data_IF_492835047543
#
_entry.id   IF_492835047543
#
_cell.length_a   1.000
_cell.length_b   1.000
_cell.length_c   1.000
_cell.angle_alpha   90.00
_cell.angle_beta   90.00
_cell.angle_gamma   90.00
#
_symmetry.space_group_name_H-M   'P 1'
#
loop_
_entity.id
_entity.type
_entity.pdbx_description
1 polymer ?
#
# COMPACT_ATOMS: atom_id res chain seq x y z
N UNK A 1 15.12 7.22 23.71
CA UNK A 1 13.24 7.34 24.32
C UNK A 1 13.08 8.86 24.49
N UNK A 2 13.44 9.64 22.85
CA UNK A 2 13.13 10.63 22.46
C UNK A 2 11.68 11.40 22.70
N UNK A 3 11.00 11.68 23.25
CA UNK A 3 10.25 12.20 23.66
C UNK A 3 10.41 13.84 23.14
N UNK A 4 10.07 13.74 21.96
CA UNK A 4 10.15 15.16 21.10
C UNK A 4 8.85 15.49 20.98
N UNK A 5 8.19 16.64 21.91
CA UNK A 5 6.25 17.20 22.10
C UNK A 5 5.99 17.08 20.62
N UNK A 6 5.00 16.49 20.60
CA UNK A 6 4.42 16.64 19.13
C UNK A 6 3.63 18.37 19.10
N UNK A 7 4.34 19.18 17.89
CA UNK A 7 3.89 20.46 17.81
C UNK A 7 2.30 20.04 17.54
N UNK A 8 1.62 20.65 17.65
CA UNK A 8 0.22 20.62 17.00
C UNK A 8 0.31 20.74 15.60
N UNK A 9 0.48 19.45 14.45
CA UNK A 9 0.60 19.63 13.32
C UNK A 9 -0.73 20.07 12.65
N UNK A 10 -1.17 21.55 12.86
CA UNK A 10 -2.16 22.02 12.20
C UNK A 10 -2.47 22.02 11.16
N UNK A 11 -1.93 21.26 10.22
CA UNK A 11 -1.96 20.75 9.19
C UNK A 11 -2.39 19.54 8.64
N UNK A 12 -2.68 19.11 9.36
CA UNK A 12 -3.31 17.30 9.70
C UNK A 12 -4.40 17.48 8.92
N UNK A 13 -5.46 18.63 9.75
CA UNK A 13 -6.75 18.54 9.43
C UNK A 13 -7.43 18.82 8.04
N UNK A 14 -6.67 19.73 7.59
CA UNK A 14 -7.16 20.52 6.34
C UNK A 14 -6.49 19.19 5.34
N UNK A 15 -5.29 18.81 5.34
CA UNK A 15 -4.95 17.43 4.40
C UNK A 15 -5.36 16.10 5.02
N UNK A 16 -6.21 16.05 6.31
CA UNK A 16 -7.53 14.95 6.24
C UNK A 16 -8.40 15.30 4.98
N UNK A 17 -9.12 16.93 5.31
CA UNK A 17 -10.45 17.24 4.58
C UNK A 17 -9.51 17.08 3.38
N UNK A 18 -8.95 17.29 2.57
CA UNK A 18 -8.23 17.35 1.36
C UNK A 18 -8.64 15.98 0.80
N UNK A 19 -8.86 14.34 1.86
CA UNK A 19 -8.83 12.96 1.55
C UNK A 19 -10.56 12.93 1.24
N UNK A 20 -11.42 13.61 1.91
CA UNK A 20 -12.67 13.45 1.95
C UNK A 20 -13.26 13.28 0.24
N UNK A 21 -12.86 14.65 -0.65
CA UNK A 21 -13.43 14.37 -1.75
C UNK A 21 -12.60 13.25 -2.29
N UNK A 22 -11.43 13.07 -2.15
CA UNK A 22 -11.05 12.16 -2.61
C UNK A 22 -11.41 10.06 -2.78
N UNK A 23 -11.97 10.19 -1.42
CA UNK A 23 -12.22 8.97 -1.00
C UNK A 23 -13.52 8.87 -1.52
N UNK A 24 -14.63 10.09 -1.65
CA UNK A 24 -15.91 10.36 -2.00
C UNK A 24 -15.64 9.81 -3.73
N UNK A 25 -15.05 9.97 -4.21
CA UNK A 25 -14.77 9.98 -5.68
C UNK A 25 -14.59 8.51 -6.16
N UNK A 26 -13.74 7.83 -5.28
CA UNK A 26 -13.47 6.43 -5.21
C UNK A 26 -14.44 5.81 -4.92
N UNK A 27 -15.32 5.99 -4.06
CA UNK A 27 -16.77 5.35 -3.68
C UNK A 27 -17.85 5.58 -4.85
N UNK A 28 -18.17 6.85 -5.54
CA UNK A 28 -19.02 6.45 -6.83
C UNK A 28 -17.86 7.48 -7.71
N UNK A 29 -16.89 6.22 -8.80
CA UNK A 29 -16.08 7.30 -9.46
C UNK A 29 -16.79 7.20 -11.09
N UNK A 30 -18.28 7.24 -11.14
CA UNK A 30 -18.56 7.64 -12.47
C UNK A 30 -19.37 9.33 -12.02
N UNK A 31 -20.40 8.86 -11.18
CA UNK A 31 -20.36 10.30 -10.76
C UNK A 31 -19.23 11.58 -10.51
N UNK A 32 -18.23 11.12 -10.07
CA UNK A 32 -16.77 11.88 -9.82
C UNK A 32 -16.37 12.28 -10.83
N UNK A 33 -16.55 11.76 -12.04
CA UNK A 33 -15.90 11.35 -13.52
C UNK A 33 -16.86 12.59 -14.19
N UNK A 34 -18.89 12.60 -14.14
CA UNK A 34 -19.66 13.60 -14.35
C UNK A 34 -19.21 14.71 -13.77
N UNK A 35 -18.88 15.08 -12.74
CA UNK A 35 -18.99 15.95 -11.90
C UNK A 35 -17.62 16.93 -12.28
N UNK A 36 -16.00 16.36 -12.75
CA UNK A 36 -15.39 16.66 -12.85
C UNK A 36 -15.40 17.07 -14.73
N UNK A 37 -16.07 16.20 -15.46
CA UNK A 37 -16.81 16.40 -16.77
C UNK A 37 -17.05 18.07 -16.96
N UNK A 38 -18.44 17.81 -16.25
CA UNK A 38 -19.26 19.13 -16.38
C UNK A 38 -18.58 20.15 -15.37
N UNK A 39 -17.97 20.05 -14.60
CA UNK A 39 -16.83 21.31 -14.07
C UNK A 39 -15.68 21.58 -15.18
N UNK A 40 -15.04 20.84 -15.85
CA UNK A 40 -14.59 21.05 -16.93
C UNK A 40 -15.04 21.49 -18.09
N UNK A 41 -15.98 21.71 -18.54
CA UNK A 41 -16.80 22.10 -19.51
C UNK A 41 -16.32 21.49 -20.82
N UNK A 42 -15.91 20.00 -20.69
CA UNK A 42 -15.15 19.72 -21.58
C UNK A 42 -16.64 18.90 -22.66
N UNK A 43 -16.77 19.51 -23.75
CA UNK A 43 -17.59 19.10 -24.63
C UNK A 43 -17.14 17.97 -25.50
N UNK A 44 -17.57 16.76 -25.21
CA UNK A 44 -18.39 16.10 -26.59
C UNK A 44 -17.10 15.53 -27.40
N UNK A 45 -15.57 15.17 -27.13
CA UNK A 45 -14.36 14.26 -27.57
C UNK A 45 -14.48 13.12 -26.69
N UNK A 46 -15.49 11.71 -27.68
CA UNK A 46 -15.41 10.74 -26.94
C UNK A 46 -13.84 9.76 -27.11
N UNK A 47 -12.76 10.31 -26.42
CA UNK A 47 -11.79 9.84 -26.26
C UNK A 47 -11.70 8.51 -25.33
N UNK A 48 -10.59 7.80 -25.27
CA UNK A 48 -10.78 6.62 -24.51
C UNK A 48 -10.85 7.04 -23.11
N UNK A 49 -10.12 8.36 -22.64
CA UNK A 49 -9.82 8.96 -21.69
C UNK A 49 -11.16 9.47 -21.20
N UNK A 50 -12.44 9.08 -21.56
CA UNK A 50 -13.97 9.40 -20.84
C UNK A 50 -14.79 8.15 -19.92
N UNK A 51 -13.51 7.59 -19.12
CA UNK A 51 -14.23 6.82 -18.56
C UNK A 51 -13.74 6.47 -16.78
N UNK A 52 -14.64 6.13 -16.16
CA UNK A 52 -14.58 5.99 -14.52
C UNK A 52 -13.45 5.18 -14.53
N UNK A 53 -13.05 4.30 -14.90
CA UNK A 53 -11.96 3.94 -14.49
C UNK A 53 -10.54 4.71 -14.66
N UNK A 54 -10.23 5.97 -14.98
CA UNK A 54 -9.61 6.71 -14.47
C UNK A 54 -9.32 7.16 -13.79
N UNK A 55 -10.26 7.41 -13.11
CA UNK A 55 -10.38 8.46 -11.51
C UNK A 55 -10.11 7.10 -11.24
N UNK A 56 -10.76 5.92 -10.91
CA UNK A 56 -10.34 4.50 -10.01
C UNK A 56 -8.22 4.45 -10.20
N UNK A 57 -8.28 4.48 -11.62
CA UNK A 57 -6.60 4.04 -11.43
C UNK A 57 -5.97 4.99 -10.54
N UNK A 58 -6.40 6.26 -11.01
CA UNK A 58 -5.82 7.64 -10.58
C UNK A 58 -5.57 8.09 -8.96
N UNK A 59 -6.41 7.82 -8.73
CA UNK A 59 -6.92 7.50 -7.46
C UNK A 59 -6.04 5.95 -6.52
N UNK A 60 -6.41 4.91 -7.14
CA UNK A 60 -5.51 4.00 -6.54
C UNK A 60 -3.77 4.15 -6.51
N UNK A 61 -3.18 4.67 -7.78
CA UNK A 61 -1.82 4.99 -7.92
C UNK A 61 -1.43 6.06 -6.64
N UNK A 62 -2.23 7.10 -6.61
CA UNK A 62 -1.96 8.20 -6.10
C UNK A 62 -2.19 7.70 -4.55
N UNK A 63 -3.15 6.71 -4.04
CA UNK A 63 -3.02 6.07 -2.64
C UNK A 63 -1.61 5.31 -2.29
N UNK A 64 -1.20 4.74 -3.60
CA UNK A 64 -0.09 3.86 -3.96
C UNK A 64 1.05 4.39 -3.39
N UNK A 65 1.30 5.68 -4.25
CA UNK A 65 2.53 6.57 -3.96
C UNK A 65 2.16 7.31 -2.91
N UNK A 66 1.53 7.70 -2.58
CA UNK A 66 1.41 8.24 -0.93
C UNK A 66 1.88 7.26 -0.01
N UNK A 67 1.09 6.32 0.46
CA UNK A 67 1.86 4.64 1.14
C UNK A 67 3.35 5.21 1.10
N UNK A 68 3.57 4.52 -0.19
CA UNK A 68 5.21 4.47 -0.32
C UNK A 68 6.35 5.47 0.04
N UNK A 69 5.30 6.94 0.18
CA UNK A 69 6.09 8.08 0.77
C UNK A 69 6.05 7.80 1.89
N UNK A 70 4.96 7.79 3.19
CA UNK A 70 4.79 7.53 4.61
C UNK A 70 5.79 6.81 4.93
N UNK A 71 5.88 5.29 3.90
CA UNK A 71 6.85 4.43 5.21
C UNK A 71 8.13 4.49 4.82
N UNK A 72 8.56 5.40 3.44
CA UNK A 72 10.11 5.70 3.36
C UNK A 72 10.73 7.02 4.71
N UNK A 73 9.59 7.69 4.85
CA UNK A 73 9.49 8.63 5.71
C UNK A 73 9.72 8.20 7.10
N UNK A 74 8.87 6.82 7.52
CA UNK A 74 8.68 6.12 8.34
C UNK A 74 9.48 5.30 8.65
N UNK A 75 11.08 5.32 7.95
CA UNK A 75 12.63 4.88 8.10
C UNK A 75 12.46 2.98 7.65
N UNK A 76 11.26 2.86 6.62
CA UNK A 76 11.35 1.69 6.17
C UNK A 76 12.42 1.58 4.91
N UNK A 77 13.06 0.60 4.18
CA UNK A 77 14.18 0.64 3.31
C UNK A 77 13.17 0.96 1.73
N UNK A 78 13.80 0.89 1.03
CA UNK A 78 12.83 1.51 -0.49
C UNK A 78 12.21 0.65 -1.35
N UNK A 79 12.96 -1.21 -1.25
CA UNK A 79 12.41 -1.62 -1.61
C UNK A 79 10.89 -2.42 -0.49
N UNK A 80 10.91 -2.07 0.33
CA UNK A 80 10.17 -2.68 1.53
C UNK A 80 8.73 -1.84 1.10
N UNK A 81 9.23 -0.15 1.43
CA UNK A 81 7.95 0.84 1.18
C UNK A 81 7.59 0.82 -0.12
N UNK A 82 7.92 0.55 -1.11
CA UNK A 82 7.65 0.29 -2.40
C UNK A 82 6.67 -1.28 -2.70
N UNK A 83 6.60 -2.53 -2.26
CA UNK A 83 5.75 -3.26 -1.77
C UNK A 83 4.37 -2.71 -1.23
N UNK A 84 4.18 -2.45 0.15
CA UNK A 84 3.86 -1.47 0.72
C UNK A 84 2.90 -1.16 -0.08
N UNK A 85 3.54 0.19 -0.73
CA UNK A 85 2.60 1.07 -2.31
C UNK A 85 1.98 0.52 -3.20
N UNK A 86 2.28 -0.65 -3.53
CA UNK A 86 2.11 -1.39 -4.73
C UNK A 86 0.95 -2.20 -3.85
N UNK A 87 1.30 -2.12 -2.99
CA UNK A 87 -0.13 -3.27 -2.15
C UNK A 87 -1.27 -2.58 -1.81
N UNK A 88 -1.27 -1.17 -0.96
CA UNK A 88 -2.31 -0.13 -1.05
C UNK A 88 -3.15 0.43 -2.47
N UNK A 89 -2.01 0.75 -3.01
CA UNK A 89 -2.51 0.78 -4.83
C UNK A 89 -3.53 -0.45 -5.06
N UNK A 90 -3.17 -1.48 -4.97
CA UNK A 90 -4.19 -3.18 -5.48
C UNK A 90 -5.21 -2.74 -4.83
N UNK A 91 -5.37 -2.54 -3.55
CA UNK A 91 -5.97 -2.57 -2.25
C UNK A 91 -7.71 -1.50 -2.92
N UNK A 92 -6.16 -0.21 -2.95
CA UNK A 92 -7.65 1.23 -3.84
C UNK A 92 -7.80 0.83 -4.85
N UNK A 93 -7.56 -0.16 -6.05
CA UNK A 93 -7.50 -0.74 -7.29
C UNK A 93 -9.39 -1.22 -6.66
N UNK A 94 -9.30 -2.00 -6.12
CA UNK A 94 -10.60 -3.43 -6.00
C UNK A 94 -11.66 -2.08 -5.19
N UNK A 95 -10.82 -1.22 -4.03
CA UNK A 95 -11.89 -0.60 -3.28
C UNK A 95 -12.67 0.80 -4.14
N UNK A 96 -11.68 1.31 -5.18
CA UNK A 96 -12.32 2.38 -5.84
C UNK A 96 -12.83 1.65 -7.71
N UNK A 97 -12.94 0.83 -7.77
CA UNK A 97 -13.51 0.26 -8.81
C UNK A 97 -14.82 0.54 -9.28
N UNK A 98 -14.97 1.19 -10.72
CA UNK A 98 -16.20 1.29 -10.86
C UNK A 98 -17.45 0.13 -11.21
N UNK A 99 -18.44 -0.07 -10.57
CA UNK A 99 -19.65 -1.22 -10.80
C UNK A 99 -20.74 -0.77 -11.71
N UNK A 100 -21.22 -1.15 -12.54
CA UNK A 100 -21.72 -0.82 -13.64
C UNK A 100 -23.80 -1.40 -12.83
N UNK A 101 -23.80 -0.93 -11.95
CA UNK A 101 -24.91 -0.71 -11.11
C UNK A 101 -25.50 0.43 -11.66
N UNK A 102 -26.08 1.12 -12.65
CA UNK A 102 -26.75 1.94 -12.94
C UNK A 102 -27.89 2.31 -12.38
N UNK A 103 -28.70 1.36 -11.77
CA UNK A 103 -29.70 1.36 -10.65
C UNK A 103 -29.88 0.53 -9.61
N UNK A 104 -29.77 0.91 -8.26
CA UNK A 104 -30.63 -0.71 -7.48
C UNK A 104 -31.30 -1.38 -7.49
N UNK A 105 -31.83 -1.03 -8.74
CA UNK A 105 -33.15 -1.67 -8.98
C UNK A 105 -32.61 -2.80 -10.31
N UNK A 106 -31.51 -2.50 -10.81
CA UNK A 106 -31.09 -3.56 -11.56
C UNK A 106 -30.32 -5.13 -10.70
N UNK A 107 -30.19 -5.11 -9.25
CA UNK A 107 -29.84 -6.16 -8.75
C UNK A 107 -31.32 -6.93 -8.57
N UNK A 108 -32.68 -6.23 -8.52
CA UNK A 108 -33.43 -7.30 -8.35
C UNK A 108 -33.92 -7.70 -9.71
N UNK A 109 -33.88 -6.75 -10.69
CA UNK A 109 -33.69 -7.97 -11.85
C UNK A 109 -32.91 -8.90 -12.55
N UNK A 110 -31.87 -9.22 -11.84
CA UNK A 110 -30.97 -10.29 -12.41
C UNK A 110 -31.98 -11.79 -11.43
N UNK A 111 -32.29 -12.54 -12.93
CA UNK A 111 -33.36 -13.68 -12.61
C UNK A 111 -32.40 -14.82 -11.88
N UNK A 112 -31.03 -15.07 -11.64
CA UNK A 112 -29.97 -15.77 -11.23
C UNK A 112 -29.72 -15.53 -9.95
N UNK A 113 -30.19 -16.54 -8.87
CA UNK A 113 -29.80 -15.82 -7.59
C UNK A 113 -28.16 -16.16 -6.75
N UNK A 114 -27.63 -16.89 -7.96
CA UNK A 114 -25.94 -17.27 -7.55
C UNK A 114 -25.42 -15.94 -8.17
N UNK A 115 -25.62 -14.76 -9.19
CA UNK A 115 -25.33 -13.57 -10.13
C UNK A 115 -25.78 -12.84 -8.65
N UNK A 116 -26.44 -12.81 -8.07
CA UNK A 116 -27.03 -11.57 -7.23
C UNK A 116 -25.81 -12.01 -6.00
N UNK A 117 -26.25 -13.10 -5.74
CA UNK A 117 -24.97 -13.11 -4.48
C UNK A 117 -23.78 -12.69 -4.63
N UNK A 118 -22.81 -13.05 -5.90
CA UNK A 118 -21.67 -12.82 -6.02
C UNK A 118 -21.22 -11.47 -6.23
N UNK A 119 -22.64 -10.52 -6.76
CA UNK A 119 -22.49 -9.27 -7.28
C UNK A 119 -22.43 -8.62 -5.48
N UNK A 120 -23.12 -8.95 -4.32
CA UNK A 120 -23.43 -8.36 -3.29
C UNK A 120 -22.30 -9.02 -2.30
N UNK A 121 -21.72 -9.91 -2.64
CA UNK A 121 -20.20 -10.11 -2.01
C UNK A 121 -19.54 -9.01 -2.60
N UNK A 122 -19.21 -8.75 -3.75
CA UNK A 122 -18.43 -7.84 -4.36
C UNK A 122 -18.39 -6.41 -4.04
N UNK A 123 -19.58 -5.99 -3.98
CA UNK A 123 -19.78 -4.97 -3.33
C UNK A 123 -19.82 -4.78 -1.54
N UNK A 124 -20.17 -5.81 -1.08
CA UNK A 124 -19.41 -5.65 0.01
C UNK A 124 -18.18 -5.64 0.08
N UNK A 125 -17.52 -6.50 0.03
CA UNK A 125 -15.92 -6.53 -0.41
C UNK A 125 -15.12 -5.33 -0.41
N UNK A 126 -15.92 -4.59 -1.81
CA UNK A 126 -15.46 -3.43 -1.89
C UNK A 126 -15.79 -1.88 -1.03
N UNK A 127 -17.14 -2.28 -0.41
CA UNK A 127 -16.91 -1.23 0.65
C UNK A 127 -16.43 -1.84 1.91
N UNK A 128 -15.46 -2.80 2.66
CA UNK A 128 -15.45 -3.17 3.61
C UNK A 128 -13.61 -2.66 3.44
N UNK A 129 -12.90 -2.70 1.81
CA UNK A 129 -11.63 -2.67 1.86
C UNK A 129 -11.54 -0.91 1.77
N UNK A 130 -12.58 -0.01 1.24
CA UNK A 130 -13.00 1.18 1.08
C UNK A 130 -13.14 1.90 2.68
N UNK A 131 -13.55 1.19 3.52
CA UNK A 131 -14.00 1.40 4.96
C UNK A 131 -12.29 1.66 5.53
N UNK A 132 -11.77 0.29 5.26
CA UNK A 132 -10.29 -0.15 5.46
C UNK A 132 -9.39 0.93 5.38
N UNK A 133 -9.40 1.21 3.89
CA UNK A 133 -8.08 2.12 3.76
C UNK A 133 -8.68 3.76 4.31
N UNK A 134 -10.29 4.11 4.29
CA UNK A 134 -10.10 5.34 5.17
C UNK A 134 -9.74 4.89 6.52
N UNK A 135 -10.25 4.25 7.47
CA UNK A 135 -9.37 4.33 8.76
C UNK A 135 -8.22 4.14 8.83
N UNK A 136 -7.37 3.29 7.64
CA UNK A 136 -5.71 3.29 7.96
C UNK A 136 -5.54 5.33 7.69
N UNK A 137 -6.36 5.78 6.83
CA UNK A 137 -6.08 6.98 6.69
C UNK A 137 -6.31 7.54 7.94
N UNK A 138 -7.50 8.00 8.26
CA UNK A 138 -8.07 8.57 9.94
C UNK A 138 -6.88 8.09 10.81
N UNK A 139 -6.33 6.75 11.36
CA UNK A 139 -5.75 6.60 12.04
C UNK A 139 -3.93 7.20 11.64
N UNK A 140 -3.72 7.46 10.71
CA UNK A 140 -2.54 7.79 10.37
C UNK A 140 -2.34 9.86 10.85
N UNK A 141 -3.79 10.37 10.18
CA UNK A 141 -3.88 11.39 10.86
C UNK A 141 -4.28 12.45 12.29
N UNK A 142 -4.85 11.32 12.78
CA UNK A 142 -5.46 11.45 13.99
C UNK A 142 -4.02 10.68 15.25
N UNK A 143 -3.39 10.10 15.17
CA UNK A 143 -2.49 9.25 15.21
C UNK A 143 -0.98 9.60 15.45
N UNK A 144 -1.14 10.16 14.31
CA UNK A 144 0.40 11.25 14.54
C UNK A 144 1.55 10.51 13.66
N UNK A 145 1.32 8.50 13.49
CA UNK A 145 2.83 8.20 14.04
C UNK A 145 2.67 7.32 11.93
N UNK A 146 3.59 7.64 11.91
CA UNK A 146 4.05 6.89 10.67
C UNK A 146 4.17 5.02 10.32
N UNK A 147 4.23 4.75 11.77
CA UNK A 147 4.11 3.19 12.12
C UNK A 147 2.73 2.64 11.88
N UNK A 148 1.88 3.24 11.46
CA UNK A 148 0.58 2.88 11.16
C UNK A 148 0.78 1.93 9.83
N UNK A 149 1.13 2.66 8.73
CA UNK A 149 1.38 2.21 7.66
C UNK A 149 2.62 1.68 7.47
N UNK A 150 3.65 1.29 8.80
CA UNK A 150 4.84 0.62 9.11
C UNK A 150 4.56 -1.09 9.71
N UNK A 151 3.33 -0.97 10.02
CA UNK A 151 2.60 -2.47 10.26
C UNK A 151 1.66 -2.90 9.76
N UNK A 152 1.51 -2.61 8.35
CA UNK A 152 0.89 -3.05 7.17
C UNK A 152 1.42 -4.11 6.79
N UNK A 153 0.78 -5.62 7.45
CA UNK A 153 1.81 -6.89 6.75
C UNK A 153 1.64 -7.08 5.38
N UNK A 154 2.69 -7.37 4.69
CA UNK A 154 3.44 -7.23 3.37
C UNK A 154 3.15 -8.95 3.09
N UNK A 155 2.39 -8.86 2.00
CA UNK A 155 2.20 -10.27 1.42
C UNK A 155 3.04 -10.37 0.08
N UNK A 156 3.57 -9.12 -0.11
CA UNK A 156 4.23 -9.04 -1.58
C UNK A 156 5.69 -9.84 -1.08
N UNK A 157 6.15 -9.22 0.06
CA UNK A 157 7.59 -8.81 0.56
C UNK A 157 8.25 -10.80 0.93
N UNK A 158 7.25 -11.49 0.76
CA UNK A 158 7.33 -12.93 1.35
C UNK A 158 9.14 -13.89 1.14
N UNK A 159 9.76 -13.01 -0.08
CA UNK A 159 10.78 -13.59 -0.55
C UNK A 159 12.02 -13.18 -0.18
N UNK A 160 12.19 -11.76 0.70
CA UNK A 160 13.32 -11.52 1.48
C UNK A 160 13.58 -11.08 2.76
N UNK A 161 12.37 -11.91 3.64
CA UNK A 161 12.87 -12.01 5.03
C UNK A 161 13.66 -13.60 5.59
N UNK A 162 14.61 -13.27 4.67
CA UNK A 162 15.85 -14.79 4.61
C UNK A 162 17.39 -13.73 4.72
N UNK A 163 17.36 -13.29 4.71
CA UNK A 163 18.82 -12.75 5.06
C UNK A 163 19.44 -12.03 6.34
N UNK A 164 19.80 -12.65 7.32
CA UNK A 164 19.59 -12.18 8.56
C UNK A 164 21.55 -11.40 8.31
N UNK A 165 21.18 -10.02 8.33
CA UNK A 165 22.20 -9.06 8.35
C UNK A 165 23.03 -9.18 9.20
N UNK A 166 24.50 -9.96 9.85
CA UNK A 166 24.86 -10.13 10.72
C UNK A 166 25.06 -12.04 10.91
N UNK A 167 26.06 -11.97 10.23
CA UNK A 167 27.31 -12.62 11.26
C UNK A 167 28.29 -13.33 9.73
N UNK A 168 29.05 -12.10 9.54
CA UNK A 168 30.77 -11.69 8.56
C UNK A 168 31.42 -11.53 9.99
N UNK A 169 31.50 -11.72 11.23
CA UNK A 169 32.95 -11.19 12.27
C UNK A 169 32.55 -12.60 12.70
N UNK A 170 33.59 -13.51 11.84
CA UNK A 170 33.86 -14.83 12.07
C UNK A 170 34.76 -15.54 10.93
N UNK A 171 35.31 -14.89 10.20
CA UNK A 171 36.17 -15.53 8.91
C UNK A 171 37.74 -15.08 8.86
N UNK A 172 38.32 -14.46 9.85
CA UNK A 172 39.43 -13.92 9.70
C UNK A 172 40.52 -14.32 11.34
N UNK A 173 39.74 -14.87 12.37
CA UNK A 173 40.47 -15.71 13.18
C UNK A 173 41.26 -17.56 12.97
N UNK A 174 40.39 -18.27 11.97
CA UNK A 174 41.02 -19.36 11.98
C UNK A 174 41.94 -19.76 10.98
N UNK A 175 42.67 -18.61 10.28
CA UNK A 175 44.10 -19.21 9.23
C UNK A 175 45.24 -18.78 10.23
N UNK A 176 44.86 -18.54 11.63
CA UNK A 176 46.27 -17.83 12.22
C UNK A 176 46.78 -19.03 13.51
N UNK A 177 45.43 -20.21 13.94
CA UNK A 177 45.63 -21.09 14.63
C UNK A 177 45.58 -22.30 13.80
N UNK A 178 46.19 -22.66 12.63
CA UNK A 178 46.73 -23.93 12.06
C UNK A 178 47.77 -24.02 11.99
N UNK A 179 48.85 -23.49 12.49
CA UNK A 179 50.73 -23.03 12.13
C UNK A 179 51.20 -23.50 13.60
N UNK A 180 50.31 -24.05 14.55
CA UNK A 180 51.26 -24.49 15.54
C UNK A 180 51.10 -25.06 16.39
N UNK A 181 51.67 -26.57 16.16
CA UNK A 181 52.00 -27.76 16.65
C UNK A 181 51.19 -29.03 15.83
N UNK A 182 52.10 -29.87 15.44
CA UNK A 182 53.73 -30.34 15.81
C UNK A 182 53.67 -31.21 15.08
N UNK A 183 55.11 -32.01 14.64
CA UNK A 183 56.00 -33.11 14.75
C UNK A 183 57.09 -32.94 15.31
N UNK A 184 58.11 -33.72 15.64
CA UNK A 184 58.96 -33.56 16.33
C UNK A 184 59.36 -35.06 16.36
N UNK A 185 60.28 -35.48 15.53
CA UNK A 185 61.95 -36.33 16.21
C UNK A 185 62.10 -36.73 14.73
N UNK A 186 63.65 -37.30 14.85
CA UNK A 186 64.58 -38.30 14.60
C UNK A 186 64.88 -38.49 13.30
N UNK A 187 65.72 -39.05 12.67
CA UNK A 187 66.91 -39.23 12.62
C UNK A 187 68.01 -39.02 11.75
N UNK A 188 69.35 -39.46 11.97
CA UNK A 188 70.43 -39.82 11.21
C UNK A 188 70.92 -39.14 9.61
N UNK A 189 72.34 -38.79 9.71
CA UNK A 189 73.39 -39.80 8.93
C UNK A 189 74.44 -38.15 7.98
N UNK A 190 75.45 -38.21 8.33
CA UNK A 190 76.91 -38.65 7.78
C UNK A 190 77.01 -36.91 7.61
#
# INVERSE_FOLDING_TARGET
MDTHPQSPDWWRAPALAAWIPLFAAGLAPDAAFDLLREAGRVSTINALINNAWLVTLALSAFLGVFVAFRCREGGDSGPEAGDKGVQAGLLGLIAFMPFPLEEQRDLVLIASPVLRWLIMGTLASKGILWLYLAFLLLRYYLGGNAEVFRRMPTFLSGGRRGAPAGDAKSETNEAMISRKGGDSSADEGH
#
